data_IF_873229670483
#
_entry.id   IF_873229670483
#
_cell.length_a   1.000
_cell.length_b   1.000
_cell.length_c   1.000
_cell.angle_alpha   90.00
_cell.angle_beta   90.00
_cell.angle_gamma   90.00
#
_symmetry.space_group_name_H-M   'P 1'
#
loop_
_entity.id
_entity.type
_entity.pdbx_description
1 polymer ?
#
# COMPACT_ATOMS: atom_id res chain seq x y z
N UNK A 1 0.34 24.64 -4.68
CA UNK A 1 1.47 24.54 -3.45
C UNK A 1 1.48 23.30 -3.06
N UNK A 2 2.86 22.32 -3.17
CA UNK A 2 3.01 21.46 -2.58
C UNK A 2 2.73 21.20 -0.70
N UNK A 3 2.44 19.91 -0.56
CA UNK A 3 2.05 20.05 0.93
C UNK A 3 3.39 20.29 1.90
N UNK A 4 2.93 21.15 2.63
CA UNK A 4 3.61 21.43 3.41
C UNK A 4 2.92 20.46 4.68
N UNK A 5 3.82 19.57 5.44
CA UNK A 5 3.68 18.47 6.22
C UNK A 5 4.23 18.08 6.85
N UNK A 6 4.47 17.02 7.90
CA UNK A 6 5.02 15.95 8.79
C UNK A 6 5.01 15.53 9.79
N UNK A 7 5.44 14.85 10.47
CA UNK A 7 4.70 14.79 11.86
C UNK A 7 6.51 15.81 12.86
N UNK A 8 5.66 16.34 13.94
CA UNK A 8 6.33 16.92 14.96
C UNK A 8 6.32 16.45 16.06
N UNK A 9 7.52 16.43 17.07
CA UNK A 9 7.24 15.79 18.26
C UNK A 9 7.26 16.65 19.27
N UNK A 10 7.02 17.27 20.14
CA UNK A 10 7.06 18.72 20.99
C UNK A 10 7.23 18.42 22.65
N UNK A 11 6.88 16.89 22.23
CA UNK A 11 7.52 16.62 24.03
C UNK A 11 8.02 15.01 24.43
N UNK A 12 8.71 14.95 25.24
CA UNK A 12 9.05 13.21 26.08
C UNK A 12 7.78 13.04 26.11
N UNK A 13 7.80 11.18 24.84
CA UNK A 13 6.83 10.16 24.96
C UNK A 13 7.32 8.83 24.30
N UNK A 14 6.82 8.08 24.81
CA UNK A 14 6.75 7.04 24.13
C UNK A 14 5.67 6.72 22.58
N UNK A 15 6.93 6.77 21.63
CA UNK A 15 6.06 6.59 20.32
C UNK A 15 6.13 5.80 19.73
N UNK A 16 5.26 4.92 19.22
CA UNK A 16 5.13 4.18 18.45
C UNK A 16 4.46 4.24 17.03
N UNK A 17 5.76 4.02 15.90
CA UNK A 17 5.57 4.12 14.52
C UNK A 17 5.47 2.45 13.99
N UNK A 18 4.65 1.80 13.45
CA UNK A 18 5.04 0.74 12.81
C UNK A 18 3.27 0.54 11.61
N UNK A 19 4.09 -0.14 10.34
CA UNK A 19 3.08 -0.05 9.21
C UNK A 19 3.24 1.41 8.96
N UNK A 20 3.61 1.90 8.57
CA UNK A 20 3.60 3.39 8.36
C UNK A 20 4.02 4.08 7.36
N UNK A 21 3.60 4.88 6.43
CA UNK A 21 4.58 5.49 5.09
C UNK A 21 4.37 7.19 5.66
N UNK A 22 5.71 7.64 5.47
CA UNK A 22 5.75 8.70 5.57
C UNK A 22 6.54 9.68 4.36
N UNK A 23 5.82 10.19 3.55
CA UNK A 23 6.54 9.99 2.20
C UNK A 23 5.96 11.89 1.52
N UNK A 24 7.28 12.54 1.02
CA UNK A 24 6.62 13.95 0.27
C UNK A 24 6.10 15.09 0.91
N UNK A 25 5.99 14.67 1.89
CA UNK A 25 6.36 15.80 3.19
C UNK A 25 7.41 17.01 2.84
N UNK A 26 7.19 18.33 2.80
CA UNK A 26 8.06 19.07 2.70
C UNK A 26 8.35 20.53 3.72
N UNK A 27 9.38 20.89 3.90
CA UNK A 27 9.83 22.14 5.01
C UNK A 27 10.76 22.95 4.39
N UNK A 28 11.08 23.58 5.39
CA UNK A 28 12.78 24.42 4.87
C UNK A 28 13.74 24.01 4.78
N UNK A 29 14.32 22.81 5.14
CA UNK A 29 15.52 21.69 4.93
C UNK A 29 15.12 20.95 3.50
N UNK A 30 16.10 20.62 3.31
CA UNK A 30 16.51 19.39 2.08
C UNK A 30 15.95 18.37 2.60
N UNK A 31 15.42 17.57 1.56
CA UNK A 31 14.83 15.99 1.77
C UNK A 31 15.03 15.45 2.34
N UNK A 32 14.93 15.30 3.82
CA UNK A 32 15.98 14.61 4.61
C UNK A 32 14.59 13.91 5.62
N UNK A 33 14.96 12.42 6.57
CA UNK A 33 13.90 12.27 7.17
C UNK A 33 13.25 13.14 8.25
N UNK A 34 13.77 14.07 8.63
CA UNK A 34 13.76 15.07 9.34
C UNK A 34 12.17 16.29 8.86
N UNK A 35 12.11 16.04 7.54
CA UNK A 35 10.68 16.60 6.71
C UNK A 35 9.50 16.03 6.99
N UNK A 36 9.81 13.91 7.32
CA UNK A 36 8.70 13.36 7.56
C UNK A 36 8.42 13.84 8.86
N UNK A 37 9.71 13.07 9.61
CA UNK A 37 9.59 13.11 11.00
C UNK A 37 10.62 13.79 11.99
N UNK A 38 10.05 14.91 12.69
CA UNK A 38 10.99 15.57 13.81
C UNK A 38 11.01 15.22 15.22
N UNK A 39 11.56 15.05 16.21
CA UNK A 39 11.46 15.04 17.19
C UNK A 39 12.63 15.39 17.98
N UNK A 40 12.50 15.31 19.90
CA UNK A 40 13.94 15.15 20.63
C UNK A 40 13.49 13.60 21.53
N UNK A 41 15.12 13.30 21.49
CA UNK A 41 14.98 12.16 22.82
C UNK A 41 14.20 10.89 22.07
N UNK A 42 14.56 10.32 21.30
CA UNK A 42 14.03 8.79 20.67
C UNK A 42 13.91 7.53 21.40
N UNK A 43 15.22 7.56 22.11
CA UNK A 43 15.06 6.24 23.45
C UNK A 43 14.36 5.53 23.59
N UNK A 44 13.35 5.60 23.77
CA UNK A 44 12.17 5.24 23.94
C UNK A 44 10.97 4.99 22.84
N UNK A 45 11.06 5.22 21.77
CA UNK A 45 10.21 5.57 20.70
C UNK A 45 10.89 4.24 19.99
N UNK A 46 9.55 3.52 19.40
CA UNK A 46 9.90 2.47 18.20
C UNK A 46 9.31 2.82 17.09
N UNK A 47 10.25 2.32 16.27
CA UNK A 47 10.23 2.97 14.46
C UNK A 47 10.20 1.86 13.95
N UNK A 48 9.54 0.87 13.14
CA UNK A 48 9.61 -0.56 12.92
C UNK A 48 8.81 -0.59 11.90
N UNK A 49 9.08 -1.51 10.90
CA UNK A 49 8.06 -1.38 9.71
C UNK A 49 7.40 -0.39 9.03
N UNK A 50 8.22 0.87 8.78
CA UNK A 50 7.81 2.17 8.16
C UNK A 50 8.28 2.24 6.71
N UNK A 51 7.47 3.17 5.83
CA UNK A 51 8.47 3.59 5.05
C UNK A 51 8.63 5.05 5.22
N UNK A 52 10.11 6.02 5.43
CA UNK A 52 10.33 7.18 5.58
C UNK A 52 11.42 7.25 4.52
N UNK A 53 10.66 8.79 3.76
CA UNK A 53 11.77 9.48 3.03
C UNK A 53 12.99 10.10 3.79
N UNK A 54 13.98 9.85 2.88
CA UNK A 54 15.63 10.22 3.65
C UNK A 54 15.58 9.61 5.12
N UNK A 55 14.90 8.42 5.42
CA UNK A 55 15.46 7.80 6.51
C UNK A 55 16.84 7.65 6.33
N UNK A 56 17.74 7.78 7.23
CA UNK A 56 18.46 7.52 7.67
C UNK A 56 18.80 6.51 9.32
N UNK A 57 20.12 6.00 9.61
CA UNK A 57 20.21 5.45 10.68
C UNK A 57 20.54 6.45 11.79
N UNK A 58 20.20 7.88 12.06
CA UNK A 58 19.95 8.68 12.68
C UNK A 58 18.92 8.58 13.87
N UNK A 59 17.94 7.88 13.46
CA UNK A 59 16.93 7.38 14.66
C UNK A 59 16.71 6.02 14.55
N UNK A 60 16.58 5.83 15.90
CA UNK A 60 15.90 4.08 16.05
C UNK A 60 14.57 3.56 15.07
N UNK A 61 15.47 2.24 14.59
CA UNK A 61 14.22 1.25 13.94
C UNK A 61 15.22 0.34 13.06
N UNK A 62 14.57 -0.74 13.19
CA UNK A 62 15.10 -1.91 11.98
C UNK A 62 14.80 -2.36 10.58
N UNK A 63 13.30 -1.71 10.72
CA UNK A 63 12.85 -2.46 9.51
C UNK A 63 11.92 -1.04 8.67
N UNK A 64 13.42 0.06 8.54
CA UNK A 64 13.09 1.20 8.03
C UNK A 64 12.96 1.17 6.31
N UNK A 65 12.49 1.44 5.37
CA UNK A 65 11.88 1.53 4.19
C UNK A 65 12.41 3.00 3.61
N UNK A 66 13.82 3.36 2.75
CA UNK A 66 13.62 4.83 2.01
C UNK A 66 13.56 4.62 0.70
N UNK A 67 12.60 3.97 0.37
CA UNK A 67 12.48 4.26 -1.51
C UNK A 67 10.76 4.06 -1.58
N UNK A 68 10.40 5.23 -2.99
CA UNK A 68 9.36 5.57 -3.08
C UNK A 68 8.28 4.40 -2.91
N UNK A 69 7.36 4.97 -2.28
CA UNK A 69 6.32 4.05 -1.89
C UNK A 69 5.26 3.71 -3.04
N UNK A 70 5.41 4.37 -4.35
CA UNK A 70 4.74 4.33 -5.31
C UNK A 70 3.09 3.96 -5.31
N UNK A 71 2.71 5.75 -5.10
CA UNK A 71 1.67 5.80 -4.58
C UNK A 71 0.49 5.41 -6.24
N UNK A 72 -0.72 5.22 -6.65
CA UNK A 72 -1.47 5.20 -8.02
C UNK A 72 -1.13 6.70 -8.24
N UNK A 73 -1.58 7.88 -7.22
CA UNK A 73 -1.90 9.45 -8.22
C UNK A 73 -1.29 9.79 -6.20
N UNK A 74 -0.28 11.43 -6.97
CA UNK A 74 -0.52 12.17 -5.74
C UNK A 74 -0.48 13.24 -5.55
N UNK A 75 -1.69 13.33 -7.17
CA UNK A 75 -2.32 14.32 -7.70
C UNK A 75 -3.29 14.58 -7.57
N UNK A 76 -4.25 13.43 -7.62
CA UNK A 76 -5.72 12.81 -8.11
C UNK A 76 -6.04 13.42 -9.73
N UNK A 77 -7.63 13.81 -9.55
CA UNK A 77 -8.03 14.05 -11.08
C UNK A 77 -7.90 15.31 -11.58
N UNK A 78 -7.74 16.54 -10.28
CA UNK A 78 -7.70 17.79 -10.72
C UNK A 78 -6.24 18.41 -10.94
N UNK A 79 -5.34 17.62 -10.53
CA UNK A 79 -3.72 17.24 -10.79
C UNK A 79 -2.90 18.32 -9.75
N UNK A 80 -3.84 18.60 -8.59
CA UNK A 80 -3.22 19.44 -7.38
C UNK A 80 -2.92 18.41 -6.33
N UNK A 81 -2.04 18.91 -5.40
CA UNK A 81 -2.05 17.91 -4.20
C UNK A 81 -2.79 18.84 -2.78
N UNK A 82 -2.84 17.46 -1.81
CA UNK A 82 -3.47 17.54 -0.71
C UNK A 82 -4.67 18.17 -1.29
N UNK A 83 -5.86 17.92 -2.01
CA UNK A 83 -7.13 18.32 -2.30
C UNK A 83 -8.22 17.42 -2.02
N UNK A 84 -7.73 15.76 -1.31
CA UNK A 84 -8.42 14.88 -1.32
C UNK A 84 -9.13 14.02 -2.14
N UNK A 85 -8.50 14.06 -3.39
CA UNK A 85 -8.82 12.98 -4.76
C UNK A 85 -7.21 12.11 -4.83
N UNK A 86 -6.30 12.61 -4.40
CA UNK A 86 -5.50 11.46 -4.35
C UNK A 86 -5.67 9.96 -4.05
N UNK A 87 -5.10 9.33 -5.09
CA UNK A 87 -5.18 8.17 -5.02
C UNK A 87 -3.55 7.84 -3.95
N UNK A 88 -3.80 7.43 -2.55
CA UNK A 88 -2.88 6.82 -2.08
C UNK A 88 -2.70 5.27 -1.72
N UNK A 89 -3.45 4.50 -2.63
CA UNK A 89 -2.86 3.22 -2.89
C UNK A 89 -1.63 2.95 -3.78
N UNK A 90 -1.07 1.55 -2.66
CA UNK A 90 -0.02 1.50 -3.44
C UNK A 90 -0.44 1.08 -4.94
N UNK A 91 0.90 1.13 -5.93
CA UNK A 91 0.81 0.46 -7.09
C UNK A 91 1.45 -0.81 -7.05
N UNK A 92 1.47 -1.60 -8.22
CA UNK A 92 1.90 -2.87 -7.73
C UNK A 92 4.08 -2.66 -8.51
N UNK A 93 4.62 -3.74 -7.36
CA UNK A 93 5.84 -3.61 -7.15
C UNK A 93 6.86 -2.53 -6.04
N UNK A 94 5.22 -2.22 -5.41
CA UNK A 94 5.81 -0.77 -4.71
C UNK A 94 6.81 -1.97 -3.35
N UNK A 95 7.90 -1.35 -2.93
CA UNK A 95 8.29 -1.99 -2.11
C UNK A 95 7.46 -1.79 -0.61
N UNK A 96 6.72 -1.13 -0.18
CA UNK A 96 5.41 -0.98 0.89
C UNK A 96 4.34 -2.46 1.22
N UNK A 97 4.26 -3.31 -0.21
CA UNK A 97 4.03 -4.15 -0.09
C UNK A 97 4.20 -5.65 0.35
N UNK A 98 3.41 -6.12 1.43
CA UNK A 98 3.88 -7.36 2.46
C UNK A 98 5.27 -6.82 3.28
N UNK A 99 5.39 -5.98 3.34
CA UNK A 99 6.58 -5.67 4.83
C UNK A 99 6.66 -5.01 5.60
N UNK A 100 5.19 -5.19 6.36
CA UNK A 100 4.77 -4.90 7.35
C UNK A 100 4.22 -5.79 8.63
N UNK A 101 4.11 -5.38 9.83
CA UNK A 101 4.23 -6.44 10.89
C UNK A 101 3.42 -6.75 11.32
N UNK A 102 2.33 -8.13 11.09
CA UNK A 102 0.83 -8.55 11.22
C UNK A 102 0.94 -8.36 12.87
N UNK A 103 1.58 -8.61 13.59
CA UNK A 103 1.97 -8.55 15.23
C UNK A 103 1.41 -7.06 15.40
N UNK A 104 1.31 -5.99 14.77
CA UNK A 104 1.37 -4.63 15.20
C UNK A 104 -0.01 -4.08 14.91
N UNK A 105 -0.62 -4.85 13.80
CA UNK A 105 -2.31 -4.86 14.00
C UNK A 105 -2.83 -3.84 15.26
N UNK A 106 -3.60 -2.54 15.29
CA UNK A 106 -4.42 -2.47 16.41
C UNK A 106 -5.86 -3.38 16.82
N UNK A 107 -6.59 -3.15 17.77
CA UNK A 107 -7.58 -4.57 17.92
C UNK A 107 -9.22 -3.01 17.55
N UNK A 108 -9.25 -4.33 16.76
CA UNK A 108 -10.95 -3.51 16.24
C UNK A 108 -12.20 -3.18 17.00
N UNK A 109 -11.53 -1.99 17.74
CA UNK A 109 -12.07 -1.45 18.59
C UNK A 109 -12.98 -0.90 17.97
N UNK A 110 -13.41 -0.49 16.98
CA UNK A 110 -14.42 0.69 15.84
C UNK A 110 -15.17 -0.58 15.77
N UNK A 111 -15.37 -1.93 16.02
CA UNK A 111 -16.34 -3.18 15.05
C UNK A 111 -16.32 -2.80 13.53
N UNK A 112 -15.04 -2.59 12.85
CA UNK A 112 -15.36 -1.81 11.10
C UNK A 112 -15.97 -2.44 10.42
N UNK A 113 -16.06 -4.06 10.53
CA UNK A 113 -16.27 -4.57 9.47
C UNK A 113 -17.82 -5.29 9.88
N UNK A 114 -18.58 -4.88 11.55
CA UNK A 114 -19.13 -4.99 11.72
C UNK A 114 -19.55 -6.25 12.05
N UNK A 115 -19.10 -7.40 12.41
CA UNK A 115 -19.62 -8.58 12.72
C UNK A 115 -19.29 -8.92 14.35
N UNK A 116 -19.21 -7.91 14.96
CA UNK A 116 -19.60 -7.81 16.57
C UNK A 116 -18.33 -8.12 17.58
N UNK A 117 -17.35 -8.73 16.67
CA UNK A 117 -15.94 -8.91 17.42
C UNK A 117 -14.95 -7.97 17.51
N UNK A 118 -15.14 -6.74 18.45
CA UNK A 118 -14.34 -5.99 18.83
C UNK A 118 -13.00 -6.16 19.50
N UNK A 119 -12.44 -7.25 20.04
CA UNK A 119 -11.26 -8.03 20.16
C UNK A 119 -10.12 -8.78 19.66
N UNK A 120 -10.85 -8.54 17.97
CA UNK A 120 -9.52 -9.13 16.98
C UNK A 120 -9.22 -7.89 16.86
N UNK A 121 -7.70 -8.12 15.92
CA UNK A 121 -7.05 -7.55 15.31
C UNK A 121 -8.06 -6.72 14.41
N UNK A 122 -8.09 -5.48 13.84
CA UNK A 122 -8.34 -4.38 12.44
C UNK A 122 -8.49 -5.55 11.15
N UNK A 123 -9.47 -5.56 10.91
CA UNK A 123 -9.86 -6.90 9.91
C UNK A 123 -9.99 -6.34 8.88
N UNK A 124 -10.42 -5.22 8.37
CA UNK A 124 -9.40 -4.18 6.99
C UNK A 124 -9.15 -3.03 7.25
N UNK A 125 -8.69 -3.13 6.16
CA UNK A 125 -8.11 -1.69 5.65
C UNK A 125 -9.00 -0.75 5.10
N UNK A 126 -8.74 0.14 4.97
CA UNK A 126 -9.69 1.52 4.35
C UNK A 126 -10.57 1.56 3.41
N UNK A 127 -10.10 0.63 2.40
CA UNK A 127 -11.27 0.09 0.99
C UNK A 127 -11.76 -1.44 1.69
N UNK A 128 -12.06 -1.31 2.60
CA UNK A 128 -12.73 -2.33 3.50
C UNK A 128 -12.09 -3.94 2.37
N UNK A 129 -10.28 -3.98 1.98
CA UNK A 129 -9.87 -5.04 2.19
C UNK A 129 -9.25 -5.65 3.33
N UNK A 130 -9.21 -7.25 3.01
CA UNK A 130 -8.64 -8.09 4.40
C UNK A 130 -7.07 -7.45 4.38
N UNK A 131 -7.12 -6.83 6.22
CA UNK A 131 -5.34 -6.92 6.60
C UNK A 131 -4.50 -7.31 6.32
N UNK A 132 -4.75 -8.83 6.55
CA UNK A 132 -3.86 -9.99 6.47
C UNK A 132 -4.15 -11.24 5.34
N UNK A 133 -3.53 -10.51 4.02
CA UNK A 133 -3.72 -11.65 2.68
C UNK A 133 -3.36 -12.62 2.37
N UNK A 134 -1.76 -12.48 2.71
CA UNK A 134 -0.37 -13.12 3.46
C UNK A 134 -0.32 -13.50 4.51
N UNK A 135 1.50 -13.14 4.34
CA UNK A 135 2.01 -13.74 6.09
C UNK A 135 1.96 -12.20 6.32
N UNK A 136 2.35 -10.61 5.93
CA UNK A 136 2.29 -9.84 6.15
C UNK A 136 1.50 -8.54 5.93
N UNK A 137 1.38 -7.85 6.50
CA UNK A 137 0.18 -6.33 5.97
C UNK A 137 1.09 -5.55 5.23
N UNK A 138 0.40 -5.12 3.98
CA UNK A 138 1.30 -3.47 3.50
C UNK A 138 1.16 -2.57 4.78
N UNK A 139 2.43 -1.69 4.20
CA UNK A 139 2.83 -0.56 4.77
C UNK A 139 1.10 0.59 4.47
N UNK A 140 0.91 1.32 5.33
CA UNK A 140 0.17 2.11 5.15
C UNK A 140 -1.50 1.73 5.10
N UNK A 141 -2.16 2.77 4.98
CA UNK A 141 -3.98 2.39 5.25
C UNK A 141 -4.65 1.44 4.41
N UNK A 142 -3.86 1.13 3.44
CA UNK A 142 -4.19 0.55 1.92
C UNK A 142 -3.17 -0.59 1.47
N UNK A 143 -4.30 -2.46 1.80
CA UNK A 143 -3.39 -3.09 1.17
C UNK A 143 -4.13 -3.47 0.06
N UNK A 144 -2.70 -3.52 -0.61
CA UNK A 144 -2.80 -4.49 -1.83
C UNK A 144 -3.00 -5.51 -2.07
N UNK A 145 -4.58 -6.26 -2.33
CA UNK A 145 -4.11 -7.74 -2.19
C UNK A 145 -3.53 -8.74 -2.49
N UNK A 146 -3.01 -9.24 -1.81
CA UNK A 146 -2.26 -10.61 -2.11
C UNK A 146 -3.07 -11.61 -3.07
N UNK A 147 -3.60 -11.42 -4.52
CA UNK A 147 -3.90 -12.27 -5.73
C UNK A 147 -4.72 -10.62 -6.70
N UNK A 148 -3.89 -9.81 -6.11
CA UNK A 148 -4.52 -8.38 -7.24
C UNK A 148 -3.08 -8.08 -8.41
N UNK A 149 -2.37 -9.08 -8.51
CA UNK A 149 -1.88 -9.20 -9.47
C UNK A 149 -2.69 -9.64 -10.45
N UNK A 150 -3.76 -8.84 -11.18
CA UNK A 150 -4.36 -9.70 -11.97
C UNK A 150 -3.47 -10.08 -13.59
N UNK A 151 -2.38 -9.72 -13.42
CA UNK A 151 -1.76 -10.77 -14.30
C UNK A 151 -0.87 -12.33 -13.72
N UNK A 152 -1.60 -12.39 -12.47
CA UNK A 152 -1.65 -14.13 -11.92
C UNK A 152 -2.81 -14.34 -11.74
N UNK A 153 -2.89 -15.01 -13.49
CA UNK A 153 -4.53 -15.52 -13.37
C UNK A 153 -5.21 -16.85 -12.92
N UNK A 154 -3.85 -17.71 -12.82
CA UNK A 154 -3.78 -19.12 -11.92
C UNK A 154 -4.23 -19.18 -10.68
N UNK A 155 -4.05 -17.90 -9.99
CA UNK A 155 -3.69 -17.86 -8.42
C UNK A 155 -2.54 -18.45 -7.75
N UNK A 156 -1.39 -19.03 -8.20
CA UNK A 156 -0.05 -19.42 -7.76
C UNK A 156 1.03 -18.53 -7.14
N UNK A 157 0.66 -17.55 -7.41
CA UNK A 157 1.51 -16.24 -6.67
C UNK A 157 2.64 -15.81 -7.43
N UNK A 158 2.92 -16.12 -9.03
CA UNK A 158 3.85 -16.35 -9.66
C UNK A 158 3.25 -15.59 -11.51
N UNK A 159 3.48 -14.25 -11.80
CA UNK A 159 3.66 -13.91 -13.00
C UNK A 159 4.47 -14.92 -14.08
N UNK A 160 3.84 -15.72 -14.92
CA UNK A 160 4.38 -16.40 -15.64
C UNK A 160 4.07 -16.67 -17.32
N UNK A 161 4.07 -17.70 -17.74
CA UNK A 161 3.58 -18.13 -18.73
C UNK A 161 2.26 -18.95 -18.69
N UNK A 162 1.90 -19.58 -17.36
CA UNK A 162 0.56 -20.24 -17.26
C UNK A 162 -0.15 -19.55 -16.73
N UNK A 163 -0.16 -18.21 -16.29
CA UNK A 163 -1.45 -16.99 -16.19
C UNK A 163 -1.75 -16.90 -17.69
N UNK A 164 -1.00 -16.21 -18.94
CA UNK A 164 -0.55 -15.86 -19.83
C UNK A 164 -1.84 -17.02 -21.03
N UNK A 165 -0.91 -18.18 -20.60
CA UNK A 165 -2.09 -19.52 -21.01
C UNK A 165 -3.65 -19.77 -20.80
N UNK A 166 -3.69 -19.73 -19.47
CA UNK A 166 -4.86 -19.64 -18.75
C UNK A 166 -5.84 -18.50 -18.90
N UNK A 167 -5.03 -16.94 -18.96
CA UNK A 167 -6.18 -16.42 -19.68
C UNK A 167 -6.48 -15.95 -20.95
N UNK A 168 -5.94 -16.32 -22.12
CA UNK A 168 -6.57 -16.85 -23.72
C UNK A 168 -7.14 -17.87 -23.62
N UNK A 169 -6.89 -18.91 -22.51
CA UNK A 169 -8.40 -19.88 -22.71
C UNK A 169 -9.52 -19.24 -22.07
N UNK A 170 -9.86 -19.02 -21.46
CA UNK A 170 -10.54 -17.88 -20.52
C UNK A 170 -11.49 -16.98 -21.37
N UNK A 171 -10.23 -16.16 -22.56
CA UNK A 171 -10.93 -15.11 -23.37
C UNK A 171 -11.72 -15.93 -24.77
N UNK A 172 -11.00 -17.17 -25.51
CA UNK A 172 -11.74 -17.32 -26.17
C UNK A 172 -12.36 -18.69 -25.86
N UNK A 173 -12.82 -18.37 -24.78
CA UNK A 173 -14.15 -19.05 -23.95
C UNK A 173 -15.11 -18.42 -23.69
N UNK A 174 -14.96 -17.31 -23.69
CA UNK A 174 -15.95 -15.98 -23.32
C UNK A 174 -16.15 -16.37 -22.09
N UNK A 175 -15.35 -16.50 -20.90
CA UNK A 175 -15.74 -17.34 -19.47
C UNK A 175 -15.36 -15.68 -18.94
N UNK A 176 -16.73 -15.26 -18.06
CA UNK A 176 -16.83 -14.75 -17.00
C UNK A 176 -15.55 -13.62 -16.10
N UNK A 177 -14.40 -14.68 -16.45
CA UNK A 177 -13.29 -14.37 -15.74
C UNK A 177 -12.01 -13.66 -16.29
N UNK A 178 -12.70 -13.65 -17.83
CA UNK A 178 -11.67 -12.64 -18.77
C UNK A 178 -12.35 -11.25 -19.04
N UNK A 179 -13.55 -11.03 -18.18
CA UNK A 179 -13.98 -9.98 -18.24
C UNK A 179 -12.73 -9.19 -17.27
N UNK A 180 -11.77 -8.29 -17.98
CA UNK A 180 -11.18 -7.38 -17.51
C UNK A 180 -11.55 -6.04 -16.76
N UNK A 181 -11.64 -5.53 -17.23
CA UNK A 181 -12.50 -3.77 -17.22
C UNK A 181 -14.18 -4.21 -16.96
N UNK A 182 -14.53 -5.11 -16.40
CA UNK A 182 -15.56 -5.24 -15.90
C UNK A 182 -17.10 -4.53 -16.69
N UNK A 183 -16.85 -4.77 -17.89
CA UNK A 183 -17.89 -4.32 -18.51
C UNK A 183 -19.21 -5.10 -18.84
N UNK A 184 -19.11 -6.20 -18.17
CA UNK A 184 -20.23 -7.58 -18.66
C UNK A 184 -20.02 -8.18 -19.63
N UNK A 185 -18.80 -8.33 -20.65
CA UNK A 185 -18.49 -8.32 -22.34
C UNK A 185 -17.09 -8.89 -22.56
N UNK A 186 -17.16 -9.91 -22.81
CA UNK A 186 -15.25 -10.16 -22.96
C UNK A 186 -15.04 -9.76 -24.55
N UNK A 187 -14.29 -9.11 -24.39
CA UNK A 187 -14.03 -8.03 -25.53
C UNK A 187 -12.86 -7.61 -25.66
N UNK A 188 -11.76 -7.10 -27.32
CA UNK A 188 -10.31 -6.59 -27.14
C UNK A 188 -9.98 -5.83 -25.87
N UNK A 189 -11.09 -4.50 -25.81
CA UNK A 189 -10.46 -4.09 -24.38
C UNK A 189 -9.92 -5.26 -23.10
N UNK A 190 -10.65 -6.08 -22.76
CA UNK A 190 -10.15 -7.05 -21.63
C UNK A 190 -8.72 -7.62 -22.26
N UNK A 191 -8.89 -8.08 -23.18
CA UNK A 191 -7.40 -8.76 -23.87
C UNK A 191 -6.15 -7.56 -23.73
N UNK A 192 -6.04 -6.56 -24.21
CA UNK A 192 -5.75 -5.66 -24.07
C UNK A 192 -5.08 -5.13 -22.83
N UNK A 193 -6.25 -4.82 -21.61
CA UNK A 193 -5.95 -4.82 -20.78
C UNK A 193 -5.30 -6.02 -19.66
N UNK A 194 -5.80 -6.76 -20.01
CA UNK A 194 -4.76 -7.74 -20.10
C UNK A 194 -3.18 -8.01 -20.17
N UNK A 195 -3.13 -7.94 -21.01
CA UNK A 195 -1.48 -8.00 -21.55
C UNK A 195 -0.67 -6.69 -20.79
N UNK A 196 -1.34 -5.78 -21.07
CA UNK A 196 -1.06 -4.53 -20.28
C UNK A 196 -0.25 -4.80 -18.88
N UNK A 197 -1.09 -5.48 -18.61
CA UNK A 197 -0.66 -5.07 -16.58
C UNK A 197 0.06 -7.04 -16.84
N UNK A 198 0.34 -7.93 -17.73
CA UNK A 198 1.36 -9.66 -17.51
C UNK A 198 2.72 -8.72 -17.97
N UNK A 199 2.56 -8.00 -18.60
CA UNK A 199 4.16 -6.98 -19.30
C UNK A 199 4.93 -5.85 -18.69
N UNK A 200 3.93 -5.72 -17.56
CA UNK A 200 4.44 -5.09 -15.99
C UNK A 200 4.87 -5.64 -14.80
N UNK A 201 4.16 -6.98 -15.25
CA UNK A 201 5.01 -7.91 -14.10
C UNK A 201 3.90 -7.45 -12.73
N UNK A 202 2.43 -7.01 -13.12
CA UNK A 202 1.30 -6.52 -12.33
C UNK A 202 1.80 -4.88 -12.43
#
# INVERSE_FOLDING_TARGET
MAPTGGLIISSIGELTFVNNILWGNRGTQAFTSLQQINGFDWDSSTIDSCCIQGWSTRLPGTHVINTNPLFVSLLGADGAPATGDEDLRLSVGSPCVNTGDTSQLPADVADVDHDGNRLEQLPVDLAGRVRVSGQRVDMGVYELTAGLCSADFSGDGLVNSLDFFDYLAAFFALLPTSDFDGSGTVDSVDLFGFIGVWMSGC
#
